data_IF_814461278303
#
_entry.id   IF_814461278303
#
_cell.length_a   1.000
_cell.length_b   1.000
_cell.length_c   1.000
_cell.angle_alpha   90.00
_cell.angle_beta   90.00
_cell.angle_gamma   90.00
#
_symmetry.space_group_name_H-M   'P 1'
#
loop_
_entity.id
_entity.type
_entity.pdbx_description
1 polymer ?
#
# COMPACT_ATOMS: atom_id res chain seq x y z
N UNK A 1 -13.54 12.85 2.02
CA UNK A 1 -13.04 13.07 0.77
C UNK A 1 -13.16 12.59 -0.91
N UNK A 2 -13.28 11.15 -1.01
CA UNK A 2 -13.46 10.44 -2.42
C UNK A 2 -14.85 10.54 -2.17
N UNK A 3 -16.08 10.04 -1.65
CA UNK A 3 -17.60 10.95 -1.40
C UNK A 3 -17.54 12.05 -1.67
N UNK A 4 -17.20 13.10 -1.10
CA UNK A 4 -17.33 14.16 -1.36
C UNK A 4 -17.34 14.93 -2.93
N UNK A 5 -15.75 14.39 -3.35
CA UNK A 5 -15.52 14.35 -4.87
C UNK A 5 -16.46 14.19 -5.87
N UNK A 6 -17.07 12.74 -5.39
CA UNK A 6 -18.16 12.18 -5.87
C UNK A 6 -19.32 13.08 -6.45
N UNK A 7 -19.35 13.56 -4.86
CA UNK A 7 -20.56 14.39 -5.06
C UNK A 7 -21.05 15.63 -5.80
N UNK A 8 -19.97 16.68 -5.01
CA UNK A 8 -19.69 17.63 -5.43
C UNK A 8 -18.85 18.14 -6.72
N UNK A 9 -18.18 17.14 -6.92
CA UNK A 9 -17.11 17.57 -8.32
C UNK A 9 -16.11 18.72 -8.49
N UNK A 10 -16.09 18.57 -7.22
CA UNK A 10 -14.22 19.38 -6.55
C UNK A 10 -13.76 18.72 -5.83
N UNK A 11 -12.26 19.02 -5.83
CA UNK A 11 -11.44 18.54 -5.14
C UNK A 11 -10.69 19.63 -4.27
N UNK A 12 -10.58 19.58 -2.79
CA UNK A 12 -10.37 20.85 -1.94
C UNK A 12 -8.79 20.61 -1.54
N UNK A 13 -7.64 20.74 -2.03
CA UNK A 13 -6.46 20.56 -1.22
C UNK A 13 -5.96 21.32 -0.51
N UNK A 14 -5.87 21.27 1.14
CA UNK A 14 -5.08 21.84 1.82
C UNK A 14 -4.46 23.24 1.74
N UNK A 15 -4.51 24.32 1.86
CA UNK A 15 -3.83 25.51 1.69
C UNK A 15 -4.32 26.06 0.06
N UNK A 16 -4.89 25.70 -0.36
CA UNK A 16 -4.87 26.13 -2.01
C UNK A 16 -6.81 26.05 -2.26
N UNK A 17 -6.77 27.08 -3.57
CA UNK A 17 -8.28 26.95 -3.85
C UNK A 17 -8.95 25.51 -4.03
N UNK A 18 -10.36 25.94 -4.40
CA UNK A 18 -11.08 24.58 -4.50
C UNK A 18 -10.87 24.13 -6.15
N UNK A 19 -10.75 23.14 -6.89
CA UNK A 19 -10.46 22.86 -8.12
C UNK A 19 -11.82 22.29 -8.48
N UNK A 20 -12.06 22.20 -9.94
CA UNK A 20 -13.12 21.40 -10.35
C UNK A 20 -12.47 20.21 -10.79
N UNK A 21 -13.19 18.93 -10.61
CA UNK A 21 -13.01 17.71 -11.06
C UNK A 21 -13.78 16.96 -10.57
N UNK A 22 -14.58 16.28 -11.90
CA UNK A 22 -15.49 15.66 -12.28
C UNK A 22 -14.93 13.96 -12.59
N UNK A 23 -14.88 13.12 -11.84
CA UNK A 23 -14.37 12.08 -11.83
C UNK A 23 -15.04 11.14 -12.82
N UNK A 24 -16.27 11.46 -13.05
CA UNK A 24 -16.78 10.67 -14.41
C UNK A 24 -16.39 10.92 -15.60
N UNK A 25 -15.62 12.45 -16.34
CA UNK A 25 -15.21 12.88 -17.29
C UNK A 25 -13.77 13.04 -16.95
N UNK A 26 -13.19 13.24 -16.05
CA UNK A 26 -11.73 14.02 -16.11
C UNK A 26 -10.83 12.81 -15.33
N UNK A 27 -11.86 11.68 -15.02
CA UNK A 27 -11.03 10.44 -15.00
C UNK A 27 -10.67 9.52 -16.21
N UNK A 28 -9.84 9.41 -16.80
CA UNK A 28 -9.38 8.55 -17.73
C UNK A 28 -8.81 7.29 -17.85
N UNK A 29 -9.13 6.25 -18.06
CA UNK A 29 -8.68 4.84 -18.09
C UNK A 29 -8.34 4.51 -19.58
N UNK A 30 -7.27 4.56 -19.96
CA UNK A 30 -6.13 4.24 -20.68
C UNK A 30 -6.18 3.09 -20.87
N UNK A 31 -6.17 2.31 -21.88
CA UNK A 31 -5.64 0.96 -22.00
C UNK A 31 -5.07 0.91 -23.24
N UNK A 32 -4.06 2.06 -23.43
CA UNK A 32 -3.25 2.01 -24.71
C UNK A 32 -1.95 0.99 -24.27
N UNK A 33 -0.92 1.45 -25.03
CA UNK A 33 0.11 1.04 -24.44
C UNK A 33 0.44 1.58 -23.19
N UNK A 34 1.57 0.86 -22.27
CA UNK A 34 1.76 1.43 -20.65
C UNK A 34 3.07 2.95 -20.73
N UNK A 35 2.89 3.38 -20.03
CA UNK A 35 3.31 4.93 -20.22
C UNK A 35 4.83 4.54 -19.99
N UNK A 36 6.13 5.18 -20.15
CA UNK A 36 7.38 4.95 -20.11
C UNK A 36 8.35 4.58 -18.94
N UNK A 37 8.21 3.73 -18.46
CA UNK A 37 9.21 3.45 -17.44
C UNK A 37 8.29 2.58 -16.07
N UNK A 38 7.16 2.57 -16.36
CA UNK A 38 6.77 1.74 -15.20
C UNK A 38 5.01 1.24 -15.77
N UNK A 39 4.91 0.10 -15.65
CA UNK A 39 3.58 -0.58 -16.25
C UNK A 39 2.00 0.36 -15.60
N UNK A 40 2.23 0.94 -14.17
CA UNK A 40 1.52 1.13 -13.25
C UNK A 40 1.53 2.73 -13.08
N UNK A 41 1.40 3.68 -14.23
CA UNK A 41 1.62 4.99 -14.38
C UNK A 41 -0.13 5.35 -14.43
N UNK A 42 0.43 7.05 -13.85
CA UNK A 42 -0.83 8.02 -14.00
C UNK A 42 -0.36 9.23 -14.74
N UNK A 43 -1.32 10.08 -15.51
CA UNK A 43 -0.76 11.43 -15.72
C UNK A 43 -1.46 12.39 -15.01
N UNK A 44 -1.29 13.64 -14.38
CA UNK A 44 -2.19 14.25 -13.91
C UNK A 44 -1.78 15.61 -14.83
N UNK A 45 -2.82 16.54 -15.23
CA UNK A 45 -3.11 17.25 -16.60
C UNK A 45 -3.72 18.74 -15.57
N UNK A 46 -3.12 19.84 -15.73
CA UNK A 46 -4.11 20.89 -14.94
C UNK A 46 -4.29 21.54 -16.20
N UNK A 47 -5.59 22.17 -16.22
CA UNK A 47 -5.88 22.73 -17.55
C UNK A 47 -6.27 24.39 -16.69
N UNK A 48 -5.98 25.44 -17.92
CA UNK A 48 -6.10 27.02 -17.54
C UNK A 48 -7.80 27.16 -17.95
N UNK A 49 -8.34 28.35 -17.44
CA UNK A 49 -9.87 28.52 -17.55
C UNK A 49 -9.89 28.04 -18.95
N UNK A 50 -9.63 28.28 -20.38
CA UNK A 50 -9.70 28.65 -21.58
C UNK A 50 -9.13 27.22 -21.92
N UNK A 51 -9.03 26.49 -21.38
CA UNK A 51 -8.67 24.89 -21.40
C UNK A 51 -7.53 24.67 -22.46
N UNK A 52 -6.70 25.18 -21.95
CA UNK A 52 -5.07 24.94 -22.44
C UNK A 52 -4.49 24.09 -21.31
N UNK A 53 -3.64 23.68 -21.37
CA UNK A 53 -3.04 22.42 -20.42
C UNK A 53 -1.32 23.36 -19.97
N UNK A 54 -1.60 23.55 -18.92
CA UNK A 54 -0.54 24.31 -18.15
C UNK A 54 0.46 23.46 -17.14
N UNK A 55 -0.33 22.81 -16.72
CA UNK A 55 0.75 21.96 -15.87
C UNK A 55 0.57 20.13 -16.21
N UNK A 56 1.49 19.42 -16.40
CA UNK A 56 1.44 17.94 -16.34
C UNK A 56 2.83 17.42 -15.83
N UNK A 57 2.25 16.24 -14.69
CA UNK A 57 3.07 15.07 -13.94
C UNK A 57 2.86 13.99 -13.93
N UNK A 58 3.96 13.18 -14.50
CA UNK A 58 3.53 11.76 -14.25
C UNK A 58 4.18 11.13 -12.88
N UNK A 59 2.91 10.24 -12.64
CA UNK A 59 3.28 9.35 -11.90
C UNK A 59 3.20 7.75 -11.48
N UNK A 60 4.20 7.03 -11.02
CA UNK A 60 3.81 5.90 -11.18
C UNK A 60 3.77 5.20 -9.45
N UNK A 61 3.31 3.96 -9.40
CA UNK A 61 2.92 3.10 -8.06
C UNK A 61 4.07 1.72 -8.54
N UNK A 62 4.74 2.16 -7.61
CA UNK A 62 6.01 1.36 -7.87
C UNK A 62 6.34 -0.13 -7.29
N UNK A 63 4.76 -0.13 -6.43
CA UNK A 63 4.68 -1.27 -5.09
C UNK A 63 5.05 -0.87 -4.37
N UNK A 64 4.71 -1.90 -2.84
CA UNK A 64 4.59 -1.12 -1.44
C UNK A 64 3.88 0.23 -1.34
N UNK A 65 2.76 0.71 -1.77
CA UNK A 65 2.43 1.73 -1.42
C UNK A 65 3.20 2.93 -2.10
N UNK A 66 4.24 2.54 -2.32
CA UNK A 66 5.30 3.80 -2.80
C UNK A 66 4.81 4.47 -4.39
N UNK A 67 4.85 5.48 -4.17
CA UNK A 67 4.56 6.55 -5.45
C UNK A 67 5.67 7.16 -5.71
N UNK A 68 6.25 7.02 -7.28
CA UNK A 68 7.15 8.07 -7.80
C UNK A 68 6.97 8.97 -8.87
N UNK A 69 7.55 10.19 -9.16
CA UNK A 69 7.57 10.57 -10.30
C UNK A 69 8.01 10.54 -11.50
N UNK A 70 7.92 10.60 -12.66
CA UNK A 70 8.70 9.91 -13.50
C UNK A 70 10.46 10.32 -13.93
N UNK A 71 10.71 11.81 -12.93
CA UNK A 71 11.87 12.22 -13.14
C UNK A 71 12.60 11.50 -11.56
N UNK A 72 11.76 11.09 -10.51
CA UNK A 72 12.57 10.56 -9.37
C UNK A 72 12.81 8.54 -9.81
N UNK A 73 12.01 8.14 -10.66
CA UNK A 73 12.18 6.98 -11.31
C UNK A 73 12.84 6.53 -12.08
N UNK A 74 13.17 7.77 -12.96
CA UNK A 74 14.52 8.30 -13.94
C UNK A 74 15.53 8.13 -13.25
N UNK A 75 16.17 8.90 -12.42
CA UNK A 75 16.70 8.71 -11.63
C UNK A 75 17.34 7.95 -10.47
N UNK A 76 16.47 6.86 -9.97
CA UNK A 76 16.80 6.01 -9.39
C UNK A 76 17.67 4.39 -10.44
N UNK A 77 16.84 4.45 -11.32
CA UNK A 77 17.20 3.82 -12.29
C UNK A 77 18.84 4.37 -12.84
N UNK A 78 19.56 5.95 -13.13
CA UNK A 78 20.82 6.16 -13.26
C UNK A 78 21.64 5.99 -12.36
N UNK A 79 21.11 5.80 -11.32
CA UNK A 79 22.07 5.84 -9.86
C UNK A 79 21.32 4.88 -9.09
N UNK A 80 21.02 3.70 -9.18
CA UNK A 80 20.31 2.38 -8.03
C UNK A 80 20.77 3.34 -6.37
N UNK A 81 20.12 3.80 -5.96
CA UNK A 81 20.27 3.86 -4.30
C UNK A 81 20.77 2.84 -3.86
N UNK A 82 22.55 3.07 -3.43
CA UNK A 82 22.76 1.88 -2.88
C UNK A 82 21.90 1.46 -1.21
N UNK A 83 20.99 0.89 -0.98
CA UNK A 83 20.69 0.62 0.08
C UNK A 83 21.29 0.55 1.41
N UNK A 84 22.76 0.09 1.29
CA UNK A 84 23.99 0.26 2.25
C UNK A 84 24.27 2.03 2.53
N UNK A 85 24.85 2.36 1.44
CA UNK A 85 24.54 4.10 1.71
C UNK A 85 23.70 4.98 2.51
N UNK A 86 22.54 4.43 2.28
CA UNK A 86 21.20 5.11 3.42
C UNK A 86 21.18 4.91 4.58
N UNK A 87 21.79 3.23 5.07
CA UNK A 87 21.61 2.91 5.82
C UNK A 87 22.97 3.12 6.48
N UNK A 88 24.01 3.29 6.33
CA UNK A 88 25.23 3.90 6.73
C UNK A 88 24.86 5.31 6.82
N UNK A 89 24.21 6.39 6.34
CA UNK A 89 23.72 7.80 6.55
C UNK A 89 23.05 7.86 7.97
N UNK A 90 22.21 6.99 8.08
CA UNK A 90 21.36 7.17 9.57
C UNK A 90 21.88 6.16 10.88
N UNK A 91 23.30 6.00 10.98
CA UNK A 91 24.10 5.10 12.25
C UNK A 91 23.16 4.13 12.47
N UNK A 92 21.99 3.00 12.07
CA UNK A 92 21.08 2.21 12.81
C UNK A 92 22.24 1.39 14.02
N UNK A 93 21.70 1.27 15.11
CA UNK A 93 21.87 0.39 15.81
C UNK A 93 22.35 -1.24 15.72
N UNK A 94 21.66 -1.72 14.86
CA UNK A 94 21.74 -3.20 14.01
C UNK A 94 21.69 -3.42 12.81
N UNK A 95 22.51 -2.18 11.70
CA UNK A 95 22.09 -2.36 10.47
C UNK A 95 22.89 -4.03 10.08
N UNK A 96 21.93 -4.19 9.13
CA UNK A 96 22.31 -5.55 7.93
C UNK A 96 21.55 -5.32 6.61
N UNK A 97 22.56 -6.00 5.98
CA UNK A 97 22.15 -6.09 4.33
C UNK A 97 21.92 -7.66 4.32
N UNK A 98 21.61 -8.53 4.84
CA UNK A 98 21.75 -9.71 4.57
C UNK A 98 20.62 -10.43 6.28
N UNK A 99 20.46 -11.87 5.33
CA UNK A 99 19.85 -12.63 6.74
C UNK A 99 20.73 -13.32 7.49
N UNK A 100 21.95 -13.75 7.21
CA UNK A 100 22.87 -13.91 7.53
C UNK A 100 23.69 -13.08 9.27
N UNK A 101 23.52 -11.79 8.34
CA UNK A 101 24.18 -10.94 9.48
C UNK A 101 23.47 -10.56 10.85
N UNK A 102 21.80 -10.50 10.21
CA UNK A 102 21.14 -10.23 11.51
C UNK A 102 20.79 -11.51 11.95
N UNK A 103 21.23 -12.80 11.91
CA UNK A 103 21.13 -13.64 12.56
C UNK A 103 22.38 -13.51 13.51
N UNK A 104 23.43 -12.88 13.12
CA UNK A 104 24.67 -13.12 13.68
C UNK A 104 24.64 -11.86 14.52
N UNK A 105 23.91 -10.97 14.66
CA UNK A 105 24.00 -9.83 15.56
C UNK A 105 23.10 -10.18 16.66
N UNK A 106 21.92 -10.90 15.98
CA UNK A 106 20.56 -11.69 17.06
C UNK A 106 21.63 -12.15 18.42
N UNK A 107 22.72 -13.00 17.79
CA UNK A 107 22.84 -14.63 18.22
C UNK A 107 24.28 -13.42 19.06
N UNK A 108 24.93 -12.40 19.04
CA UNK A 108 25.87 -11.69 19.49
C UNK A 108 25.18 -10.96 20.71
N UNK A 109 24.30 -10.32 20.94
CA UNK A 109 23.78 -8.84 21.18
C UNK A 109 22.35 -10.02 22.48
N UNK A 110 21.94 -11.14 21.83
CA UNK A 110 21.22 -11.84 22.59
C UNK A 110 19.65 -11.16 22.40
N UNK A 111 19.36 -10.25 21.58
CA UNK A 111 18.01 -9.40 21.08
C UNK A 111 16.98 -10.36 19.91
N UNK A 112 16.19 -10.16 20.03
CA UNK A 112 15.03 -10.67 19.27
C UNK A 112 15.13 -9.88 18.03
N UNK A 113 14.83 -10.32 16.74
CA UNK A 113 14.75 -9.53 15.19
C UNK A 113 14.01 -8.39 15.69
N UNK A 114 12.72 -8.75 16.15
CA UNK A 114 11.79 -7.61 16.22
C UNK A 114 12.27 -6.05 17.49
N UNK A 115 13.51 -6.60 18.17
CA UNK A 115 13.77 -5.69 19.09
C UNK A 115 15.23 -5.06 18.62
N UNK A 116 15.68 -5.67 17.64
CA UNK A 116 16.81 -4.79 16.68
C UNK A 116 16.01 -4.24 15.46
N UNK A 117 15.25 -4.42 14.87
CA UNK A 117 13.93 -3.50 14.34
C UNK A 117 14.11 -2.50 15.05
N UNK A 118 13.28 -2.73 15.86
CA UNK A 118 12.57 -1.63 16.67
C UNK A 118 13.74 -0.51 17.00
N UNK A 119 15.08 -1.07 17.51
CA UNK A 119 15.65 -0.06 17.67
C UNK A 119 16.29 0.70 16.09
N UNK A 120 16.15 0.12 14.94
CA UNK A 120 16.61 0.78 13.97
C UNK A 120 15.48 2.05 13.45
N UNK A 121 13.98 1.21 13.35
CA UNK A 121 13.40 1.99 13.53
C UNK A 121 13.32 3.33 14.36
N UNK A 122 13.33 2.84 15.80
CA UNK A 122 13.64 4.22 16.78
C UNK A 122 14.65 5.80 15.85
N UNK A 123 15.39 5.27 15.35
CA UNK A 123 16.46 6.00 15.07
C UNK A 123 15.46 7.15 14.19
N UNK A 124 14.49 7.14 13.32
CA UNK A 124 13.94 7.42 12.19
C UNK A 124 12.59 7.82 12.44
N UNK A 125 12.23 7.41 13.92
CA UNK A 125 10.55 7.67 13.92
C UNK A 125 10.69 8.16 15.33
N UNK A 126 11.35 8.40 16.42
CA UNK A 126 11.74 8.34 17.48
C UNK A 126 10.38 7.78 18.48
N UNK A 127 10.10 9.01 19.34
CA UNK A 127 8.63 8.63 19.57
C UNK A 127 7.27 8.18 19.11
N UNK A 128 7.46 9.07 18.04
CA UNK A 128 5.87 8.68 17.35
C UNK A 128 6.04 6.70 16.79
N UNK A 129 7.22 6.20 16.82
CA UNK A 129 7.09 5.33 16.28
C UNK A 129 6.24 4.00 16.65
N UNK A 130 5.29 4.12 18.09
CA UNK A 130 3.98 3.08 18.53
C UNK A 130 2.94 3.48 17.46
N UNK A 131 2.96 5.06 17.40
CA UNK A 131 1.90 5.46 16.79
C UNK A 131 1.32 5.57 15.46
N UNK A 132 2.61 5.05 14.75
CA UNK A 132 3.26 4.62 13.43
C UNK A 132 2.40 3.33 13.32
N UNK A 133 2.81 2.55 13.88
CA UNK A 133 3.07 0.84 14.08
C UNK A 133 1.49 0.78 14.41
N UNK A 134 0.90 1.41 14.96
CA UNK A 134 -0.66 1.12 15.89
C UNK A 134 -1.55 1.90 14.37
N UNK A 135 -1.12 2.81 13.74
CA UNK A 135 -1.51 2.97 12.77
C UNK A 135 -2.06 2.00 11.80
N UNK A 136 -0.87 1.46 11.41
CA UNK A 136 -0.79 0.17 10.37
C UNK A 136 -1.55 -0.32 10.55
N UNK A 137 -1.51 -1.15 11.70
CA UNK A 137 -2.55 -2.24 12.40
C UNK A 137 -3.74 -2.18 12.32
N UNK A 138 -4.15 -0.84 12.73
CA UNK A 138 -5.72 -0.39 12.85
C UNK A 138 -6.26 -0.43 11.09
N UNK A 139 -5.49 0.05 10.55
CA UNK A 139 -5.55 0.22 8.95
C UNK A 139 -5.65 -1.53 8.16
N UNK A 140 -4.86 -2.22 8.73
CA UNK A 140 -5.00 -3.56 8.46
C UNK A 140 -5.83 -4.10 8.61
N UNK A 141 -6.76 -3.93 10.37
CA UNK A 141 -7.43 -4.55 10.56
C UNK A 141 -8.79 -3.91 10.03
N UNK A 142 -9.37 -2.98 9.81
CA UNK A 142 -10.02 -2.51 8.97
C UNK A 142 -10.22 -2.76 7.47
N UNK A 143 -9.24 -3.32 6.85
CA UNK A 143 -9.28 -3.39 5.67
C UNK A 143 -9.37 -4.97 5.69
N UNK A 144 -9.28 -5.88 6.85
CA UNK A 144 -9.44 -7.37 6.84
C UNK A 144 -11.50 -6.95 6.91
N UNK A 145 -12.01 -6.55 8.18
CA UNK A 145 -13.22 -6.17 8.31
C UNK A 145 -13.92 -5.90 7.84
N UNK A 146 -13.95 -4.85 6.75
CA UNK A 146 -14.18 -5.03 4.94
C UNK A 146 -14.64 -5.57 4.14
N UNK A 147 -13.27 -6.37 3.59
CA UNK A 147 -12.95 -7.25 3.15
C UNK A 147 -14.07 -8.23 3.70
N UNK A 148 -14.06 -9.04 5.01
CA UNK A 148 -15.09 -9.94 5.32
C UNK A 148 -16.57 -9.57 5.34
N UNK A 149 -16.71 -8.27 5.04
CA UNK A 149 -18.08 -8.02 5.27
C UNK A 149 -18.91 -7.51 3.41
N UNK A 150 -17.86 -6.92 2.48
CA UNK A 150 -18.30 -6.73 1.31
C UNK A 150 -18.39 -8.36 0.16
N UNK A 151 -19.35 -8.03 -1.04
CA UNK A 151 -20.06 -8.71 -1.28
C UNK A 151 -19.30 -7.89 -3.14
N UNK A 152 -19.64 -8.79 -4.13
CA UNK A 152 -19.82 -7.78 -5.91
C UNK A 152 -18.24 -8.46 -6.40
N UNK A 153 -17.97 -7.54 -6.93
CA UNK A 153 -16.75 -7.78 -7.84
C UNK A 153 -16.02 -6.84 -7.64
N UNK A 154 -14.07 -7.34 -7.37
CA UNK A 154 -13.17 -6.43 -7.26
C UNK A 154 -12.74 -5.56 -8.40
N UNK A 155 -12.58 -3.89 -7.85
CA UNK A 155 -12.51 -3.15 -9.01
C UNK A 155 -11.22 -3.56 -10.10
N UNK A 156 -11.57 -3.70 -11.54
CA UNK A 156 -10.14 -3.96 -12.22
C UNK A 156 -10.86 -4.55 -13.09
N UNK A 157 -10.09 -4.44 -14.49
CA UNK A 157 -10.64 -5.31 -16.17
C UNK A 157 -11.03 -7.11 -15.63
N UNK A 158 -10.21 -7.62 -14.84
CA UNK A 158 -10.41 -9.05 -14.69
C UNK A 158 -11.87 -9.33 -14.32
N UNK A 159 -12.37 -8.86 -13.35
CA UNK A 159 -14.22 -8.91 -12.56
C UNK A 159 -13.89 -9.93 -11.93
N UNK A 160 -13.09 -10.16 -11.20
CA UNK A 160 -13.12 -11.19 -10.11
C UNK A 160 -14.14 -11.26 -9.20
N UNK A 161 -14.45 -12.11 -8.74
CA UNK A 161 -15.62 -11.72 -7.61
C UNK A 161 -15.04 -11.82 -6.46
N UNK A 162 -15.49 -10.97 -5.69
CA UNK A 162 -15.29 -11.18 -3.96
C UNK A 162 -15.60 -12.39 -3.34
N UNK A 163 -14.85 -13.46 -2.73
CA UNK A 163 -15.09 -14.67 -2.09
C UNK A 163 -14.60 -14.32 -0.44
N UNK A 164 -14.12 -13.73 0.05
CA UNK A 164 -13.75 -13.61 1.35
C UNK A 164 -14.61 -13.83 2.38
N UNK A 165 -16.14 -13.65 2.51
CA UNK A 165 -17.10 -13.68 3.07
C UNK A 165 -17.63 -14.54 3.10
N UNK A 166 -18.25 -15.23 1.91
CA UNK A 166 -18.87 -16.42 1.84
C UNK A 166 -18.14 -17.81 2.04
N UNK A 167 -16.40 -17.75 2.00
CA UNK A 167 -15.86 -18.30 2.34
C UNK A 167 -15.68 -18.12 4.54
N UNK A 168 -15.62 -17.12 4.73
CA UNK A 168 -15.64 -17.14 6.56
C UNK A 168 -16.76 -17.38 6.63
N UNK A 169 -17.60 -17.21 6.09
CA UNK A 169 -19.31 -17.29 6.93
C UNK A 169 -19.61 -18.80 6.70
N UNK A 170 -19.59 -19.50 6.31
CA UNK A 170 -18.82 -21.07 5.72
C UNK A 170 -17.86 -21.29 7.11
N UNK A 171 -16.88 -21.24 7.00
CA UNK A 171 -16.21 -21.39 8.08
C UNK A 171 -16.35 -21.17 9.26
N UNK A 172 -17.12 -20.05 9.66
CA UNK A 172 -17.20 -19.50 10.86
C UNK A 172 -18.72 -20.89 11.57
N UNK A 173 -19.52 -21.06 10.38
CA UNK A 173 -20.98 -22.31 10.52
C UNK A 173 -20.55 -23.23 10.44
N UNK A 174 -19.46 -24.13 9.66
CA UNK A 174 -18.96 -25.22 10.29
C UNK A 174 -17.73 -25.18 11.64
N UNK A 175 -17.81 -24.14 11.95
CA UNK A 175 -16.63 -23.94 13.53
C UNK A 175 -17.62 -24.93 14.52
N UNK A 176 -16.63 -25.69 15.42
CA UNK A 176 -17.17 -26.96 16.04
C UNK A 176 -17.90 -27.90 15.79
N UNK A 177 -18.27 -28.13 14.40
CA UNK A 177 -18.90 -29.31 14.10
C UNK A 177 -17.88 -30.29 13.47
N UNK A 178 -18.08 -31.78 14.15
CA UNK A 178 -17.44 -32.77 13.73
C UNK A 178 -17.07 -33.05 11.70
N UNK A 179 -16.53 -32.96 11.60
CA UNK A 179 -15.96 -32.89 10.00
C UNK A 179 -15.58 -33.92 9.91
N UNK A 180 -15.09 -34.42 8.47
CA UNK A 180 -14.72 -35.65 8.28
C UNK A 180 -12.93 -34.84 8.18
N UNK A 181 -12.86 -33.45 7.75
CA UNK A 181 -11.82 -32.85 7.43
C UNK A 181 -11.67 -31.79 8.25
N UNK A 182 -11.29 -31.53 8.93
CA UNK A 182 -11.35 -30.44 10.01
C UNK A 182 -10.51 -29.26 9.26
N UNK A 183 -11.53 -27.92 9.67
CA UNK A 183 -10.76 -26.86 9.12
C UNK A 183 -9.30 -26.63 9.81
N UNK A 184 -8.14 -26.18 9.26
CA UNK A 184 -6.84 -25.78 9.56
C UNK A 184 -6.95 -24.61 9.48
N UNK A 185 -5.64 -23.97 9.98
CA UNK A 185 -5.32 -22.60 10.16
C UNK A 185 -5.23 -21.62 9.12
N UNK A 186 -4.46 -22.67 7.67
CA UNK A 186 -3.75 -22.26 6.40
C UNK A 186 -5.46 -21.64 6.12
N UNK A 187 -6.65 -22.46 6.24
CA UNK A 187 -8.11 -22.04 5.91
C UNK A 187 -8.09 -20.54 5.76
N UNK A 188 -8.36 -20.59 7.43
CA UNK A 188 -8.70 -18.88 7.95
C UNK A 188 -7.69 -17.97 7.08
N UNK A 189 -6.43 -18.43 7.65
CA UNK A 189 -5.43 -17.37 6.57
C UNK A 189 -5.55 -17.01 4.78
N UNK A 190 -6.05 -18.04 4.91
CA UNK A 190 -6.40 -17.55 2.91
C UNK A 190 -7.13 -17.03 3.31
N UNK A 191 -8.53 -17.31 3.82
CA UNK A 191 -10.01 -15.98 4.24
C UNK A 191 -9.31 -14.96 4.19
N UNK A 192 -8.77 -14.50 5.46
CA UNK A 192 -7.91 -13.23 5.75
C UNK A 192 -7.45 -12.55 4.37
N UNK A 193 -6.26 -13.41 3.82
CA UNK A 193 -5.30 -12.58 2.58
C UNK A 193 -6.74 -12.39 1.50
N UNK A 194 -7.47 -13.16 1.36
CA UNK A 194 -8.78 -12.79 0.25
C UNK A 194 -9.28 -11.62 0.67
N UNK A 195 -9.17 -11.24 2.24
CA UNK A 195 -10.11 -10.13 2.42
C UNK A 195 -9.08 -8.80 2.08
N UNK A 196 -7.99 -8.59 2.35
CA UNK A 196 -7.40 -7.68 2.12
C UNK A 196 -7.71 -6.88 0.54
N UNK A 197 -7.70 -7.49 -0.28
CA UNK A 197 -7.80 -7.44 -1.85
C UNK A 197 -9.13 -6.39 -2.01
#
# INVERSE_FOLDING_TARGET
MEAEVRKDGFVRPEGLNELRFAPNTDLVFDYGPPLPGHANGMELVAYDTVGNPYHRQTYYSIGGGFVATAAELAAQQESPSDLHAEKAAHAFPYPFGTAREMLEMGATSGLRIAQMKRANETVLHGGELDRKIDHILETMDACVSRGLSQEGILPGGLKVRRRAKAIHDQLQAERGLNLAQPHQANDWMSVYAMAVN
#
